data_IF_994080430456
#
_entry.id   IF_994080430456
#
_cell.length_a   1.000
_cell.length_b   1.000
_cell.length_c   1.000
_cell.angle_alpha   90.00
_cell.angle_beta   90.00
_cell.angle_gamma   90.00
#
_symmetry.space_group_name_H-M   'P 1'
#
loop_
_entity.id
_entity.type
_entity.pdbx_description
1 polymer ?
#
# COMPACT_ATOMS: atom_id res chain seq x y z
N UNK A 1 31.22 4.34 -12.67
CA UNK A 1 31.09 4.95 -13.42
C UNK A 1 29.83 4.07 -14.08
N UNK A 2 30.74 3.06 -15.11
CA UNK A 2 29.69 1.79 -15.87
C UNK A 2 29.45 1.01 -15.12
N UNK A 3 30.07 0.90 -13.33
CA UNK A 3 29.39 -0.38 -12.62
C UNK A 3 28.27 0.38 -11.94
N UNK A 4 28.06 1.17 -12.28
CA UNK A 4 27.21 1.90 -11.05
C UNK A 4 26.10 2.03 -11.75
N UNK A 5 26.01 2.51 -13.22
CA UNK A 5 24.73 2.32 -14.12
C UNK A 5 24.36 0.99 -13.93
N UNK A 6 25.16 -0.46 -14.34
CA UNK A 6 24.67 -1.76 -14.51
C UNK A 6 24.18 -1.99 -12.42
N UNK A 7 24.70 -1.74 -11.65
CA UNK A 7 23.57 -1.95 -10.26
C UNK A 7 22.38 -0.82 -10.42
N UNK A 8 22.15 0.67 -11.01
CA UNK A 8 21.02 0.90 -10.94
C UNK A 8 19.95 0.22 -11.71
N UNK A 9 20.57 -0.37 -13.03
CA UNK A 9 19.29 -0.56 -14.30
C UNK A 9 19.04 -1.77 -12.94
N UNK A 10 19.95 -2.97 -12.82
CA UNK A 10 19.60 -4.07 -11.73
C UNK A 10 18.39 -4.16 -10.88
N UNK A 11 18.53 -2.68 -9.86
CA UNK A 11 17.71 -2.21 -9.10
C UNK A 11 16.38 -1.61 -9.27
N UNK A 12 16.21 -1.05 -10.89
CA UNK A 12 14.55 -0.61 -11.44
C UNK A 12 13.90 -2.33 -11.71
N UNK A 13 14.72 -3.21 -12.35
CA UNK A 13 14.39 -4.44 -12.86
C UNK A 13 13.90 -5.22 -11.45
N UNK A 14 14.67 -5.16 -10.38
CA UNK A 14 14.43 -5.59 -9.31
C UNK A 14 12.90 -5.08 -8.47
N UNK A 15 12.83 -3.48 -8.54
CA UNK A 15 11.68 -3.08 -7.67
C UNK A 15 10.24 -3.10 -8.69
N UNK A 16 10.52 -3.10 -10.20
CA UNK A 16 9.51 -3.37 -10.79
C UNK A 16 8.72 -4.85 -10.58
N UNK A 17 10.02 -5.78 -10.55
CA UNK A 17 9.79 -7.35 -10.33
C UNK A 17 8.60 -7.23 -8.73
N UNK A 18 9.27 -6.60 -7.56
CA UNK A 18 8.28 -6.70 -6.71
C UNK A 18 7.09 -6.07 -6.35
N UNK A 19 7.44 -4.93 -7.99
CA UNK A 19 5.88 -4.34 -7.54
C UNK A 19 4.53 -5.05 -8.29
N UNK A 20 5.28 -5.78 -9.20
CA UNK A 20 4.54 -6.57 -10.13
C UNK A 20 3.62 -7.93 -9.14
N UNK A 21 4.74 -8.77 -8.06
CA UNK A 21 4.71 -9.33 -7.47
C UNK A 21 3.58 -9.04 -6.63
N UNK A 22 3.32 -8.00 -6.01
CA UNK A 22 2.75 -7.17 -4.82
C UNK A 22 1.38 -7.02 -5.95
N UNK A 23 1.33 -6.51 -6.81
CA UNK A 23 0.11 -6.64 -7.63
C UNK A 23 -0.75 -7.83 -7.37
N UNK A 24 -0.19 -8.73 -7.95
CA UNK A 24 -1.02 -10.33 -7.77
C UNK A 24 -0.97 -10.74 -6.20
N UNK A 25 -0.55 -10.41 -5.73
CA UNK A 25 -0.24 -11.33 -4.25
C UNK A 25 -1.17 -10.71 -3.32
N UNK A 26 -0.69 -9.08 -3.34
CA UNK A 26 -1.94 -8.46 -2.24
C UNK A 26 -3.05 -8.32 -2.59
N UNK A 27 -4.18 -9.05 -1.40
CA UNK A 27 -5.69 -8.96 -1.29
C UNK A 27 -6.23 -8.20 -1.45
N UNK A 28 -7.60 -7.96 -1.55
CA UNK A 28 -8.40 -6.87 -2.50
C UNK A 28 -8.40 -5.92 -1.00
N UNK A 29 -8.68 -6.50 -0.06
CA UNK A 29 -8.45 -5.88 1.49
C UNK A 29 -7.56 -5.16 1.79
N UNK A 30 -5.93 -5.84 1.83
CA UNK A 30 -4.82 -5.09 1.70
C UNK A 30 -5.15 -4.21 0.74
N UNK A 31 -5.17 -3.84 -0.44
CA UNK A 31 -5.18 -2.95 -1.73
C UNK A 31 -5.79 -1.63 -1.01
N UNK A 32 -7.50 -2.08 -0.67
CA UNK A 32 -8.36 -1.04 -0.17
C UNK A 32 -7.68 -0.40 1.18
N UNK A 33 -6.93 -0.87 2.11
CA UNK A 33 -6.02 -0.62 3.48
C UNK A 33 -5.33 0.40 2.67
N UNK A 34 -4.66 0.29 1.35
CA UNK A 34 -2.75 0.98 0.96
C UNK A 34 -3.90 1.83 0.68
N UNK A 35 -5.09 2.07 -0.46
CA UNK A 35 -5.74 3.02 -1.15
C UNK A 35 -6.03 4.31 0.16
N UNK A 36 -6.77 3.88 1.13
CA UNK A 36 -6.95 4.20 1.66
C UNK A 36 -5.77 5.11 3.22
N UNK A 37 -4.63 4.51 3.72
CA UNK A 37 -3.91 5.21 3.91
C UNK A 37 -3.15 6.49 3.12
N UNK A 38 -3.26 6.17 1.71
CA UNK A 38 -2.94 7.50 0.98
C UNK A 38 -3.70 8.56 0.92
N UNK A 39 -4.90 8.34 1.01
CA UNK A 39 -5.94 9.36 1.09
C UNK A 39 -6.26 9.79 2.14
N UNK A 40 -5.46 9.54 3.12
CA UNK A 40 -5.46 10.36 4.91
C UNK A 40 -4.98 11.75 4.84
N UNK A 41 -5.87 12.37 4.83
CA UNK A 41 -5.42 14.37 5.38
C UNK A 41 -4.70 14.25 6.50
N UNK A 42 -4.76 13.33 7.06
CA UNK A 42 -4.38 13.21 8.61
C UNK A 42 -3.29 12.27 9.34
N UNK A 43 -2.33 12.68 9.83
CA UNK A 43 -1.35 11.15 10.24
C UNK A 43 -1.97 10.55 11.25
N UNK A 44 -2.46 9.82 11.55
CA UNK A 44 -3.00 8.69 12.16
C UNK A 44 -2.25 7.15 12.79
N UNK A 45 -2.08 7.35 14.15
CA UNK A 45 -1.48 6.31 14.63
C UNK A 45 -2.28 4.86 14.58
N UNK A 46 -1.06 3.55 14.66
CA UNK A 46 -2.15 2.37 14.55
C UNK A 46 -3.65 2.27 15.07
N UNK A 47 -3.36 2.48 16.45
CA UNK A 47 -4.59 2.26 16.90
C UNK A 47 -5.71 2.97 16.61
N UNK A 48 -5.90 4.14 16.46
CA UNK A 48 -6.92 5.17 15.99
C UNK A 48 -6.87 4.74 14.29
N UNK A 49 -6.02 4.35 12.78
CA UNK A 49 -5.82 3.88 12.00
C UNK A 49 -7.18 2.48 11.98
N UNK A 50 -6.53 1.27 12.96
CA UNK A 50 -7.61 0.28 13.02
C UNK A 50 -9.24 0.78 13.10
N UNK A 51 -9.20 1.43 13.99
CA UNK A 51 -11.09 1.66 14.58
C UNK A 51 -11.20 2.31 13.02
N UNK A 52 -10.50 3.61 12.93
CA UNK A 52 -11.50 4.09 11.60
C UNK A 52 -11.34 3.14 10.06
N UNK A 53 -10.65 2.16 9.54
CA UNK A 53 -11.04 1.09 9.17
C UNK A 53 -11.61 -0.02 9.02
N UNK A 54 -11.69 -0.03 10.65
CA UNK A 54 -12.75 -1.07 11.09
C UNK A 54 -14.69 -0.73 10.56
N UNK A 55 -14.79 0.85 10.80
CA UNK A 55 -15.68 1.66 10.51
C UNK A 55 -16.06 1.48 8.86
N UNK A 56 -15.04 1.78 8.57
CA UNK A 56 -14.71 2.43 6.36
C UNK A 56 -14.91 0.63 5.71
N UNK A 57 -14.76 0.03 6.67
CA UNK A 57 -14.52 -1.67 5.82
C UNK A 57 -15.58 -2.62 6.12
N UNK A 58 -16.47 -2.08 7.72
CA UNK A 58 -17.22 -3.24 8.12
C UNK A 58 -16.66 -4.31 8.86
N UNK A 59 -15.44 -4.50 9.13
CA UNK A 59 -14.77 -5.53 9.29
C UNK A 59 -14.59 -5.56 10.84
N UNK A 60 -13.70 -6.55 11.41
CA UNK A 60 -12.66 -6.67 12.56
C UNK A 60 -11.90 -6.25 13.29
N UNK A 61 -11.67 -5.70 14.05
CA UNK A 61 -10.32 -5.18 14.05
C UNK A 61 -9.21 -5.82 14.33
N UNK A 62 -9.42 -6.93 14.86
CA UNK A 62 -8.56 -8.35 14.62
C UNK A 62 -7.87 -8.59 13.42
N UNK A 63 -8.84 -8.66 12.15
CA UNK A 63 -8.48 -8.64 10.97
C UNK A 63 -7.77 -7.32 10.28
N UNK A 64 -8.20 -6.32 10.49
CA UNK A 64 -7.23 -5.22 10.26
C UNK A 64 -5.93 -5.50 10.94
N UNK A 65 -5.76 -5.59 12.10
CA UNK A 65 -4.28 -5.79 12.80
C UNK A 65 -3.68 -6.78 11.78
N UNK A 66 -4.21 -7.89 11.95
CA UNK A 66 -3.24 -8.98 11.30
C UNK A 66 -2.86 -8.42 9.58
N UNK A 67 -3.92 -8.03 8.79
CA UNK A 67 -3.58 -7.11 7.11
C UNK A 67 -2.64 -6.14 7.62
N UNK A 68 -2.25 -4.90 8.57
CA UNK A 68 -1.48 -3.96 9.14
C UNK A 68 -0.11 -4.94 9.22
N UNK A 69 -0.27 -5.82 10.66
CA UNK A 69 1.33 -6.43 10.34
C UNK A 69 1.35 -6.94 9.52
N UNK A 70 0.88 -7.90 8.37
CA UNK A 70 1.35 -8.25 7.32
C UNK A 70 2.03 -6.82 6.21
N UNK A 71 1.57 -6.56 5.95
CA UNK A 71 2.01 -5.50 5.37
C UNK A 71 3.14 -4.50 5.93
N UNK A 72 3.83 -4.11 7.29
CA UNK A 72 4.61 -4.02 7.88
C UNK A 72 5.59 -5.12 7.49
N UNK A 73 5.21 -6.16 7.71
CA UNK A 73 6.15 -7.07 7.70
C UNK A 73 6.85 -7.09 5.78
N UNK A 74 6.51 -7.04 5.33
CA UNK A 74 7.12 -7.48 3.98
C UNK A 74 7.04 -5.52 3.42
N UNK A 75 7.17 -5.05 4.51
CA UNK A 75 8.00 -3.39 4.37
C UNK A 75 7.06 -2.56 3.36
N UNK A 76 5.63 -2.65 2.92
CA UNK A 76 5.03 -1.96 2.48
C UNK A 76 4.17 -0.88 3.21
N UNK A 77 4.55 -0.94 4.15
CA UNK A 77 3.85 0.27 5.38
C UNK A 77 5.01 0.54 6.70
N UNK A 78 5.58 1.31 6.90
CA UNK A 78 6.33 2.00 8.26
C UNK A 78 5.24 2.09 9.03
N UNK A 79 5.09 1.63 10.34
CA UNK A 79 4.93 1.79 11.92
C UNK A 79 5.74 1.30 12.71
N UNK A 80 5.60 2.69 13.61
CA UNK A 80 6.76 2.81 15.02
C UNK A 80 5.62 3.38 16.31
N UNK A 81 5.54 2.55 17.19
CA UNK A 81 5.21 2.52 18.47
C UNK A 81 4.93 3.86 18.86
N UNK A 82 3.60 4.58 19.01
CA UNK A 82 3.38 6.15 19.15
C UNK A 82 3.62 7.04 17.71
N UNK A 83 3.77 6.17 16.75
CA UNK A 83 3.90 7.42 15.51
C UNK A 83 2.82 6.60 14.57
N UNK A 84 2.76 7.86 13.98
CA UNK A 84 1.69 7.65 12.26
C UNK A 84 2.52 6.31 11.65
N UNK A 85 1.09 5.69 10.86
CA UNK A 85 1.33 4.78 10.07
C UNK A 85 1.05 5.31 8.74
N UNK A 86 2.68 5.06 7.76
CA UNK A 86 3.20 5.68 6.49
C UNK A 86 2.84 4.59 5.51
N UNK A 87 3.07 4.99 4.56
CA UNK A 87 3.35 4.24 3.27
C UNK A 87 4.54 3.84 3.19
N UNK A 88 5.43 2.92 3.10
CA UNK A 88 6.90 2.78 2.14
C UNK A 88 6.56 3.78 0.77
N UNK A 89 8.15 4.16 -0.22
CA UNK A 89 8.44 4.37 -1.18
C UNK A 89 7.59 2.81 -2.00
N UNK A 90 7.70 1.64 -1.59
CA UNK A 90 6.95 0.97 -2.65
C UNK A 90 5.27 0.86 -2.23
N UNK A 91 5.05 0.71 -0.76
CA UNK A 91 3.35 1.22 -0.95
C UNK A 91 2.54 2.26 -1.42
N UNK A 92 3.47 3.61 -1.77
CA UNK A 92 3.18 4.78 -2.14
C UNK A 92 2.65 4.22 -3.77
N UNK A 93 3.77 3.39 -4.44
CA UNK A 93 3.80 3.30 -5.73
C UNK A 93 2.96 2.07 -5.92
N UNK A 94 2.15 1.26 -5.42
CA UNK A 94 0.97 0.67 -5.58
C UNK A 94 -0.19 1.81 -5.37
N UNK A 95 -0.32 2.30 -3.83
CA UNK A 95 -1.80 2.93 -3.84
C UNK A 95 -1.75 3.97 -4.70
N UNK A 96 -0.82 4.47 -5.45
CA UNK A 96 -0.67 5.32 -6.85
C UNK A 96 -1.26 4.25 -8.29
N UNK A 97 -0.86 3.41 -7.88
CA UNK A 97 -1.21 2.08 -9.67
C UNK A 97 -2.87 2.07 -9.31
N UNK A 98 -2.63 1.79 -8.08
CA UNK A 98 -4.50 1.21 -7.74
C UNK A 98 -5.72 2.14 -7.61
N UNK A 99 -4.87 3.88 -7.76
CA UNK A 99 -5.92 5.21 -7.91
C UNK A 99 -6.01 5.22 -9.86
N UNK A 100 -5.05 4.97 -10.36
CA UNK A 100 -5.25 5.19 -11.82
C UNK A 100 -5.60 3.73 -12.70
N UNK A 101 -5.67 2.97 -11.91
CA UNK A 101 -6.59 1.69 -12.79
C UNK A 101 -7.86 1.41 -12.21
N UNK A 102 -8.58 2.51 -11.15
CA UNK A 102 -9.58 2.66 -11.09
C UNK A 102 -10.55 3.48 -11.99
N UNK A 103 -9.87 4.72 -12.04
CA UNK A 103 -10.22 5.73 -13.60
C UNK A 103 -10.43 5.03 -14.55
N UNK A 104 -9.38 4.25 -14.94
CA UNK A 104 -9.39 3.25 -16.32
C UNK A 104 -10.75 2.70 -16.58
N UNK A 105 -10.97 2.23 -15.59
CA UNK A 105 -12.86 0.76 -15.06
C UNK A 105 -13.97 2.09 -15.05
N UNK A 106 -13.75 3.46 -14.47
CA UNK A 106 -15.07 3.64 -14.11
C UNK A 106 -15.15 4.50 -15.89
N UNK A 107 -14.01 4.81 -17.29
CA UNK A 107 -14.13 5.46 -17.85
C UNK A 107 -14.60 4.20 -18.99
N UNK A 108 -14.74 2.96 -18.37
CA UNK A 108 -15.21 1.97 -20.05
C UNK A 108 -16.49 1.69 -19.33
N UNK A 109 -17.18 1.87 -18.45
CA UNK A 109 -18.57 2.18 -17.56
C UNK A 109 -19.70 3.08 -17.90
N UNK A 110 -19.19 3.98 -18.61
CA UNK A 110 -20.16 5.40 -19.60
C UNK A 110 -19.89 5.41 -21.03
N UNK A 111 -20.16 3.87 -21.83
CA UNK A 111 -20.00 4.08 -23.20
C UNK A 111 -20.81 3.05 -23.48
#
# INVERSE_FOLDING_TARGET
>A
MEKEKNYAEKNDELKEAILKICKERLTNKQKKILLYISQLEENLVITSLVERLSKEMNCSQSALWNNLNQLKRIGIIVSEKGKSVVLSSIGEHIAHDLTSEKEVKNDKNNK
#
